data_IF_854410133582
#
_entry.id   IF_854410133582
#
_cell.length_a   1.000
_cell.length_b   1.000
_cell.length_c   1.000
_cell.angle_alpha   90.00
_cell.angle_beta   90.00
_cell.angle_gamma   90.00
#
_symmetry.space_group_name_H-M   'P 1'
#
loop_
_entity.id
_entity.type
_entity.pdbx_description
1 polymer ?
#
# COMPACT_ATOMS: atom_id res chain seq x y z
N UNK A 1 22.84 -16.94 -4.11
CA UNK A 1 22.44 -18.01 -2.32
C UNK A 1 21.33 -18.34 -2.31
N UNK A 2 21.17 -19.08 -1.14
CA UNK A 2 19.79 -19.77 -0.38
C UNK A 2 19.29 -19.37 -0.46
N UNK A 3 18.34 -18.53 -0.53
CA UNK A 3 17.53 -17.78 0.84
C UNK A 3 15.58 -17.54 -0.36
N UNK A 4 14.52 -17.15 -0.14
CA UNK A 4 13.55 -17.07 -0.28
C UNK A 4 13.85 -15.87 -1.79
N UNK A 5 14.69 -15.42 -1.85
CA UNK A 5 14.30 -14.13 -2.55
C UNK A 5 15.50 -14.41 -4.02
N UNK A 6 16.32 -15.61 -3.93
CA UNK A 6 16.92 -16.16 -4.39
C UNK A 6 16.57 -15.85 -5.86
N UNK A 7 15.44 -16.28 -6.17
CA UNK A 7 14.46 -15.86 -8.24
C UNK A 7 14.36 -14.05 -8.05
N UNK A 8 14.28 -13.17 -6.97
CA UNK A 8 14.31 -12.28 -7.11
C UNK A 8 15.67 -11.37 -7.51
N UNK A 9 16.62 -12.26 -7.04
CA UNK A 9 18.29 -11.74 -6.94
C UNK A 9 18.70 -11.74 -8.91
N UNK A 10 18.32 -12.24 -9.51
CA UNK A 10 18.43 -13.28 -10.42
C UNK A 10 17.72 -12.06 -11.50
N UNK A 11 16.47 -11.45 -11.43
CA UNK A 11 15.79 -10.05 -12.02
C UNK A 11 16.86 -9.04 -11.89
N UNK A 12 17.14 -8.44 -10.40
CA UNK A 12 17.30 -7.19 -10.09
C UNK A 12 18.65 -7.15 -9.76
N UNK A 13 20.02 -8.23 -9.92
CA UNK A 13 20.82 -8.59 -9.02
C UNK A 13 21.24 -8.21 -7.79
N UNK A 14 22.60 -8.71 -7.56
CA UNK A 14 22.68 -8.49 -5.73
C UNK A 14 22.56 -6.78 -5.12
N UNK A 15 22.54 -5.77 -5.72
CA UNK A 15 22.49 -4.39 -6.11
C UNK A 15 21.36 -4.07 -5.67
N UNK A 16 20.30 -4.86 -6.58
CA UNK A 16 18.92 -4.65 -6.73
C UNK A 16 17.84 -4.75 -5.24
N UNK A 17 18.45 -6.50 -5.41
CA UNK A 17 18.02 -6.94 -3.37
C UNK A 17 18.11 -6.32 -2.63
N UNK A 18 19.89 -5.91 -2.35
CA UNK A 18 20.44 -5.11 -1.20
C UNK A 18 19.48 -3.85 -1.20
N UNK A 19 19.36 -3.15 -2.06
CA UNK A 19 18.49 -2.21 -2.03
C UNK A 19 17.27 -2.06 -1.58
N UNK A 20 16.05 -3.66 -1.82
CA UNK A 20 15.01 -4.02 -1.54
C UNK A 20 14.94 -4.17 0.14
N UNK A 21 15.98 -5.08 0.16
CA UNK A 21 16.42 -5.42 1.48
C UNK A 21 16.43 -4.30 2.71
N UNK A 22 17.00 -3.03 2.55
CA UNK A 22 17.23 -1.88 2.98
C UNK A 22 16.14 -0.78 3.14
N UNK A 23 15.47 -0.99 2.02
CA UNK A 23 13.96 -0.40 2.14
C UNK A 23 12.84 -0.29 2.88
N UNK A 24 12.46 0.56 3.31
CA UNK A 24 11.01 0.63 4.39
C UNK A 24 9.90 1.12 3.74
N UNK A 25 8.70 0.24 3.52
CA UNK A 25 7.49 0.49 2.73
C UNK A 25 6.49 0.64 3.91
N UNK A 26 5.93 1.99 3.62
CA UNK A 26 4.32 2.02 4.65
C UNK A 26 3.21 1.83 3.90
N UNK A 27 2.46 0.89 3.95
CA UNK A 27 0.99 0.34 3.15
C UNK A 27 0.07 0.95 4.28
N UNK A 28 -0.69 1.86 3.30
CA UNK A 28 -1.79 2.55 4.27
C UNK A 28 -3.24 1.55 3.33
N UNK A 29 -3.47 1.03 3.94
CA UNK A 29 -4.92 -0.01 4.03
C UNK A 29 -4.75 -1.06 3.40
N UNK A 30 -5.10 -1.99 3.83
CA UNK A 30 -4.64 -3.44 3.96
C UNK A 30 -6.19 -4.56 3.18
N UNK A 31 -6.59 -3.34 2.29
CA UNK A 31 -8.19 -4.15 1.35
C UNK A 31 -7.66 -4.64 -0.05
N UNK A 32 -8.60 -5.13 -0.58
CA UNK A 32 -8.21 -5.99 -1.95
C UNK A 32 -6.66 -5.24 -2.93
N UNK A 33 -6.74 -3.91 -2.67
CA UNK A 33 -4.99 -3.77 -3.07
C UNK A 33 -4.07 -3.72 -2.09
N UNK A 34 -4.22 -3.11 -1.20
CA UNK A 34 -3.40 -3.15 -0.54
C UNK A 34 -2.31 -4.14 0.30
N UNK A 35 -3.16 -5.38 0.75
CA UNK A 35 -2.57 -7.04 0.93
C UNK A 35 -1.83 -7.40 -0.23
N UNK A 36 -2.23 -7.57 -1.44
CA UNK A 36 -1.73 -7.59 -2.55
C UNK A 36 -0.60 -6.95 -2.49
N UNK A 37 -0.11 -5.77 -2.71
CA UNK A 37 0.80 -4.99 -2.69
C UNK A 37 1.71 -5.64 -1.26
N UNK A 38 1.32 -5.40 -0.57
CA UNK A 38 2.21 -6.24 1.00
C UNK A 38 2.75 -7.79 0.50
N UNK A 39 1.47 -8.75 -0.14
CA UNK A 39 2.59 -9.70 -0.35
C UNK A 39 3.69 -9.97 -1.08
N UNK A 40 3.05 -8.85 -2.50
CA UNK A 40 3.58 -8.89 -3.71
C UNK A 40 5.35 -8.45 -3.11
N UNK A 41 5.66 -7.10 -2.13
CA UNK A 41 6.93 -6.55 -1.83
C UNK A 41 7.34 -7.65 -0.85
N UNK A 42 6.72 -8.39 0.00
CA UNK A 42 7.63 -9.34 0.63
C UNK A 42 7.91 -10.44 0.28
N UNK A 43 7.49 -11.04 -1.08
CA UNK A 43 7.65 -11.94 -1.76
C UNK A 43 9.20 -11.23 -2.70
N UNK A 44 8.98 -9.98 -3.02
CA UNK A 44 10.49 -9.38 -3.63
C UNK A 44 11.78 -9.16 -2.71
N UNK A 45 11.42 -9.25 -1.39
CA UNK A 45 12.59 -9.33 -0.56
C UNK A 45 12.94 -7.92 -0.12
N UNK A 46 11.50 -6.96 -0.08
CA UNK A 46 11.45 -6.16 0.92
C UNK A 46 12.06 -5.91 2.46
N UNK A 47 12.66 -4.91 3.11
CA UNK A 47 13.51 -5.16 4.20
C UNK A 47 12.00 -4.98 5.43
N UNK A 48 11.67 -4.17 5.49
CA UNK A 48 10.74 -3.61 6.52
C UNK A 48 9.32 -2.85 5.85
N UNK A 49 8.29 -3.31 6.29
CA UNK A 49 7.22 -3.11 6.18
C UNK A 49 6.25 -2.46 7.01
N UNK A 50 5.64 -1.52 7.14
CA UNK A 50 4.71 -0.64 8.02
C UNK A 50 3.51 -0.73 7.47
N UNK A 51 2.37 -1.83 8.11
CA UNK A 51 1.02 -1.79 7.69
C UNK A 51 0.30 -1.12 8.34
N UNK A 52 -0.91 -0.53 7.77
CA UNK A 52 -1.55 0.42 8.74
C UNK A 52 -3.05 -0.07 7.98
N UNK A 53 -4.00 -0.47 9.20
CA UNK A 53 -5.11 -0.60 8.76
C UNK A 53 -6.10 -0.75 10.09
N UNK A 54 -7.24 -0.14 10.46
CA UNK A 54 -7.79 -0.25 11.42
C UNK A 54 -8.96 -1.66 11.87
N UNK A 55 -9.78 -2.05 10.26
CA UNK A 55 -10.71 -3.20 9.75
C UNK A 55 -10.48 -4.27 10.12
N UNK A 56 -11.01 -5.38 10.29
CA UNK A 56 -10.85 -6.68 10.60
C UNK A 56 -11.70 -7.36 9.00
N UNK A 57 -11.46 -8.49 9.12
CA UNK A 57 -11.49 -9.44 7.58
C UNK A 57 -13.10 -9.63 8.05
N UNK A 58 -13.92 -9.15 6.75
CA UNK A 58 -15.45 -9.32 6.79
C UNK A 58 -15.57 -10.61 5.60
N UNK A 59 -16.79 -11.04 5.94
CA UNK A 59 -17.09 -12.32 4.93
C UNK A 59 -17.14 -11.57 3.82
N UNK A 60 -17.83 -10.33 3.15
CA UNK A 60 -17.55 -9.63 1.81
C UNK A 60 -16.59 -9.15 1.15
N UNK A 61 -15.35 -9.68 1.93
CA UNK A 61 -13.50 -9.30 2.07
C UNK A 61 -12.94 -10.65 0.71
N UNK A 62 -13.99 -11.78 1.45
CA UNK A 62 -13.37 -13.01 0.68
C UNK A 62 -13.40 -13.28 -0.96
N UNK A 63 -13.97 -12.80 -1.52
CA UNK A 63 -14.22 -12.23 -2.86
C UNK A 63 -13.10 -11.48 -3.68
N UNK A 64 -11.82 -10.46 -2.63
CA UNK A 64 -10.89 -10.02 -3.39
C UNK A 64 -9.51 -9.91 -2.44
N UNK A 65 -9.90 -10.01 -1.27
CA UNK A 65 -8.88 -9.75 -0.23
C UNK A 65 -7.71 -11.05 0.00
N UNK A 66 -6.84 -11.02 -0.19
CA UNK A 66 -5.75 -12.30 0.11
C UNK A 66 -6.20 -12.92 1.19
N UNK A 67 -6.17 -12.07 2.55
CA UNK A 67 -6.68 -12.28 3.81
C UNK A 67 -7.50 -12.99 4.28
N UNK A 68 -8.39 -12.56 3.37
CA UNK A 68 -9.78 -13.58 3.87
C UNK A 68 -10.59 -14.70 3.55
N UNK A 69 -10.08 -15.21 4.36
CA UNK A 69 -10.52 -16.75 5.02
C UNK A 69 -11.46 -16.76 5.56
N UNK A 70 -12.17 -18.24 5.47
CA UNK A 70 -13.05 -18.75 6.36
C UNK A 70 -12.52 -18.32 7.84
N UNK A 71 -11.13 -18.85 7.85
CA UNK A 71 -10.29 -18.92 9.24
C UNK A 71 -10.29 -17.80 9.78
N UNK A 72 -10.06 -16.64 9.37
CA UNK A 72 -9.80 -15.24 9.51
C UNK A 72 -10.43 -14.43 9.77
N UNK A 73 -12.09 -14.72 9.72
CA UNK A 73 -13.39 -13.95 9.66
C UNK A 73 -13.05 -13.45 11.41
N UNK A 74 -13.30 -11.72 11.46
CA UNK A 74 -13.53 -10.91 12.55
C UNK A 74 -11.95 -10.74 12.90
N UNK A 75 -11.01 -11.20 12.27
CA UNK A 75 -9.79 -10.80 12.67
C UNK A 75 -8.92 -9.60 12.68
N UNK A 76 -8.35 -8.88 13.00
CA UNK A 76 -7.88 -7.31 12.60
C UNK A 76 -7.02 -7.80 11.09
N UNK A 77 -7.35 -7.58 10.16
CA UNK A 77 -6.39 -7.09 8.82
C UNK A 77 -4.99 -7.47 8.81
N UNK A 78 -4.34 -6.52 9.55
CA UNK A 78 -3.07 -6.23 9.91
C UNK A 78 -2.29 -7.28 10.67
N UNK A 79 -2.91 -8.29 11.88
CA UNK A 79 -2.50 -9.40 12.26
C UNK A 79 -2.29 -10.47 11.60
N UNK A 80 -3.33 -10.72 10.17
CA UNK A 80 -3.66 -12.04 9.66
C UNK A 80 -2.58 -11.85 8.68
N UNK A 81 -2.65 -10.27 7.93
CA UNK A 81 -1.81 -10.01 6.93
C UNK A 81 0.34 -10.45 7.54
N UNK A 82 0.52 -9.81 8.67
CA UNK A 82 1.54 -9.81 9.50
C UNK A 82 1.46 -11.46 9.60
N UNK A 83 1.23 -12.04 10.01
CA UNK A 83 1.59 -13.89 10.09
C UNK A 83 1.61 -14.58 8.75
N UNK A 84 1.04 -14.36 7.77
CA UNK A 84 0.90 -14.85 6.89
C UNK A 84 2.33 -14.14 5.82
N UNK A 85 2.61 -13.02 6.58
CA UNK A 85 3.98 -12.42 5.50
C UNK A 85 5.29 -12.83 6.20
N UNK A 86 5.40 -13.16 7.48
CA UNK A 86 6.70 -13.83 8.16
C UNK A 86 6.52 -15.49 8.11
N UNK A 87 5.48 -15.89 7.54
CA UNK A 87 5.03 -17.44 7.15
C UNK A 87 6.08 -16.81 5.73
N UNK A 88 5.83 -15.96 4.84
CA UNK A 88 6.80 -16.07 3.29
C UNK A 88 8.05 -15.67 3.18
N UNK A 89 8.52 -14.82 4.51
CA UNK A 89 9.93 -14.08 4.60
C UNK A 89 9.96 -14.10 5.78
N UNK A 90 10.56 -14.90 6.95
CA UNK A 90 10.96 -14.89 8.24
C UNK A 90 11.46 -13.43 8.57
N UNK A 91 12.44 -13.00 8.12
CA UNK A 91 13.10 -11.67 8.00
C UNK A 91 12.90 -10.72 7.99
N UNK A 92 11.48 -10.44 7.44
CA UNK A 92 11.15 -9.01 7.07
C UNK A 92 10.74 -8.83 8.14
N UNK A 93 10.93 -7.44 8.49
CA UNK A 93 10.63 -6.47 9.61
C UNK A 93 9.29 -5.67 9.45
N UNK A 94 7.91 -6.15 10.18
CA UNK A 94 6.74 -5.33 10.10
C UNK A 94 6.42 -5.09 11.24
N UNK A 95 5.80 -3.54 10.85
CA UNK A 95 5.72 -2.50 12.16
C UNK A 95 3.91 -2.57 11.88
N UNK A 96 3.28 -3.13 12.40
CA UNK A 96 1.98 -2.67 13.18
C UNK A 96 1.02 -1.49 13.15
N UNK A 97 0.37 -1.22 12.12
CA UNK A 97 -0.44 0.13 12.93
C UNK A 97 -2.11 -0.26 12.81
N UNK A 98 -2.37 -1.04 13.70
CA UNK A 98 -4.17 -1.03 13.95
C UNK A 98 -4.70 -0.04 14.18
N UNK A 99 -4.42 1.10 12.86
CA UNK A 99 -5.39 2.68 13.56
C UNK A 99 -5.74 2.97 12.05
N UNK A 100 -6.35 4.15 12.41
CA UNK A 100 -6.97 4.86 10.98
C UNK A 100 -6.67 6.17 10.76
N UNK A 101 -6.25 6.44 9.45
CA UNK A 101 -4.86 7.42 8.80
C UNK A 101 -6.21 8.88 9.04
N UNK A 102 -6.24 9.34 9.83
CA UNK A 102 -6.63 11.01 9.85
C UNK A 102 -5.45 11.86 9.11
N UNK A 103 -5.78 13.13 9.64
CA UNK A 103 -5.02 14.19 9.02
C UNK A 103 -3.52 14.24 9.94
N UNK A 104 -4.00 13.64 11.49
CA UNK A 104 -2.31 13.91 12.14
C UNK A 104 -1.54 13.12 11.69
N UNK A 105 -2.31 12.15 11.73
CA UNK A 105 -1.51 10.60 11.41
C UNK A 105 -0.87 10.36 9.72
N UNK A 106 -1.86 11.35 9.09
CA UNK A 106 -1.12 11.68 7.48
C UNK A 106 0.14 12.43 7.98
N UNK A 107 0.04 13.67 7.96
CA UNK A 107 1.22 14.29 8.77
C UNK A 107 2.31 13.44 9.36
N UNK A 108 2.51 12.74 10.11
CA UNK A 108 3.38 12.13 10.81
C UNK A 108 3.72 10.95 10.07
N UNK A 109 3.28 10.72 9.33
CA UNK A 109 3.61 9.29 7.98
C UNK A 109 4.29 10.25 6.95
N UNK A 110 4.40 11.63 6.75
CA UNK A 110 4.54 12.15 5.52
C UNK A 110 6.28 12.58 5.63
N UNK A 111 6.49 13.06 6.82
CA UNK A 111 7.70 13.28 7.70
C UNK A 111 8.65 12.69 8.51
N UNK A 112 7.75 10.94 8.08
CA UNK A 112 8.80 10.08 9.01
C UNK A 112 9.92 9.88 8.06
N UNK A 113 11.04 10.13 8.48
CA UNK A 113 12.25 10.20 7.83
C UNK A 113 12.91 9.05 7.13
N UNK A 114 12.41 7.46 8.51
CA UNK A 114 12.72 6.01 8.25
C UNK A 114 12.19 5.66 7.07
N UNK A 115 10.77 6.37 6.27
CA UNK A 115 9.98 6.16 5.18
C UNK A 115 10.86 5.86 4.16
N UNK A 116 10.99 5.24 3.53
CA UNK A 116 11.59 5.97 2.15
C UNK A 116 10.42 5.70 0.88
N UNK A 117 8.90 4.85 1.13
CA UNK A 117 8.08 4.99 0.46
C UNK A 117 6.75 4.82 0.83
N UNK A 118 5.67 5.42 0.73
CA UNK A 118 4.11 5.40 0.67
C UNK A 118 3.79 4.36 -0.19
N UNK A 119 3.06 3.85 0.24
CA UNK A 119 2.04 2.74 -1.01
C UNK A 119 0.31 3.25 -0.33
N UNK A 120 -0.55 4.44 -1.04
CA UNK A 120 -1.83 4.32 -0.97
C UNK A 120 -3.04 3.57 -1.02
N UNK A 121 -3.49 2.63 -0.57
CA UNK A 121 -4.15 1.87 -0.71
C UNK A 121 -5.73 1.77 -0.03
N UNK A 122 -5.97 3.36 0.19
CA UNK A 122 -6.96 3.57 1.38
C UNK A 122 -8.11 4.05 0.10
N UNK A 123 -9.25 3.81 0.26
CA UNK A 123 -10.41 4.20 -0.41
C UNK A 123 -11.33 4.64 -0.49
N UNK A 124 -11.51 5.55 1.77
CA UNK A 124 -11.85 6.65 1.70
C UNK A 124 -11.51 7.92 1.37
N UNK A 125 -12.18 8.63 0.65
CA UNK A 125 -11.82 9.69 0.17
C UNK A 125 -11.01 11.16 0.90
N UNK A 126 -11.46 10.71 1.97
CA UNK A 126 -10.93 11.86 2.75
C UNK A 126 -9.31 12.28 3.21
N UNK A 127 -9.10 10.44 3.89
CA UNK A 127 -8.30 9.94 4.53
C UNK A 127 -6.73 10.21 3.13
N UNK A 128 -7.33 9.14 1.69
CA UNK A 128 -6.72 9.54 0.88
C UNK A 128 -5.68 10.83 0.04
N UNK A 129 -6.98 11.74 0.60
CA UNK A 129 -6.38 13.28 0.03
C UNK A 129 -5.50 14.08 0.99
N UNK A 130 -6.10 13.67 2.48
CA UNK A 130 -4.81 14.40 3.10
C UNK A 130 -3.62 13.42 3.31
N UNK A 131 -3.07 11.68 3.05
CA UNK A 131 -2.45 11.14 3.22
C UNK A 131 -1.73 11.84 1.78
N UNK A 132 -2.01 11.75 0.41
CA UNK A 132 -1.85 12.20 -0.71
C UNK A 132 -1.00 13.59 -0.40
N UNK A 133 -2.14 14.70 -0.02
CA UNK A 133 -1.53 16.04 0.06
C UNK A 133 -0.29 16.44 1.13
N UNK A 134 -0.16 15.54 2.49
CA UNK A 134 0.79 15.75 3.39
C UNK A 134 1.87 15.17 2.57
N UNK A 135 2.34 14.54 2.17
CA UNK A 135 2.98 13.23 1.33
C UNK A 135 4.01 14.29 0.05
N UNK A 136 2.79 15.19 -0.75
CA UNK A 136 3.14 16.05 -1.48
C UNK A 136 3.88 17.17 -1.64
N UNK A 137 3.78 17.55 0.13
CA UNK A 137 4.27 18.75 0.56
C UNK A 137 5.56 18.52 1.32
N UNK A 138 5.88 17.09 1.55
CA UNK A 138 7.15 16.88 2.39
C UNK A 138 7.67 16.50 1.51
N UNK A 139 7.78 15.92 0.24
CA UNK A 139 8.12 15.24 -0.65
C UNK A 139 8.44 13.99 -0.42
N UNK A 140 7.69 13.23 0.36
CA UNK A 140 7.57 12.06 0.54
C UNK A 140 7.16 11.32 -0.87
N UNK A 141 8.61 9.88 -1.40
CA UNK A 141 7.87 8.85 -2.47
C UNK A 141 6.45 8.30 -1.88
N UNK A 142 5.69 8.47 -2.99
CA UNK A 142 4.51 7.28 -3.00
C UNK A 142 4.04 7.20 -4.12
N UNK A 143 3.13 6.16 -3.63
CA UNK A 143 2.18 5.47 -5.01
C UNK A 143 0.58 6.05 -4.40
N UNK A 144 -0.25 5.71 -5.38
CA UNK A 144 -1.60 5.81 -4.92
C UNK A 144 -2.97 4.53 -5.70
N UNK A 145 -2.67 4.00 -5.22
CA UNK A 145 -3.95 2.89 -6.04
C UNK A 145 -5.21 3.95 -6.46
N UNK A 146 -6.03 3.82 -7.47
CA UNK A 146 -7.08 4.24 -7.77
C UNK A 146 -8.35 3.07 -7.71
N UNK A 147 -9.55 3.56 -8.55
CA UNK A 147 -11.04 2.27 -7.66
C UNK A 147 -10.41 1.39 -8.85
N UNK A 148 -10.14 0.11 -7.90
CA UNK A 148 -10.26 -1.16 -8.77
C UNK A 148 -11.73 -1.92 -8.75
N UNK A 149 -12.61 -1.70 -8.40
CA UNK A 149 -14.03 -1.86 -8.29
C UNK A 149 -14.65 -1.93 -9.61
N UNK A 150 -15.19 -2.86 -9.97
CA UNK A 150 -16.26 -2.83 -11.41
C UNK A 150 -15.30 -3.34 -12.47
N UNK A 151 -14.17 -3.76 -12.45
CA UNK A 151 -13.45 -4.02 -13.37
C UNK A 151 -13.13 -5.71 -13.88
N UNK A 152 -12.97 -5.53 -15.04
CA UNK A 152 -12.72 -7.18 -15.29
C UNK A 152 -11.61 -7.70 -16.18
N UNK A 153 -10.77 -6.76 -16.66
CA UNK A 153 -9.71 -6.54 -17.72
C UNK A 153 -8.48 -6.05 -17.02
N UNK A 154 -7.44 -7.00 -16.67
CA UNK A 154 -6.31 -6.71 -15.80
C UNK A 154 -5.50 -5.86 -16.75
N UNK A 155 -5.89 -6.65 -17.93
CA UNK A 155 -4.39 -5.73 -18.77
C UNK A 155 -4.57 -4.05 -19.40
N UNK A 156 -5.66 -3.64 -18.58
CA UNK A 156 -6.29 -2.26 -19.34
C UNK A 156 -5.62 -1.55 -17.74
N UNK A 157 -5.09 -1.91 -16.72
CA UNK A 157 -4.63 -1.36 -15.71
C UNK A 157 -2.70 -0.66 -15.82
N UNK A 158 -3.06 0.67 -16.03
CA UNK A 158 -1.61 1.98 -16.11
C UNK A 158 -1.19 2.71 -14.96
N UNK A 159 -0.22 2.76 -15.21
CA UNK A 159 0.46 3.48 -13.89
C UNK A 159 0.45 5.19 -14.85
N UNK A 160 -0.07 6.20 -14.01
CA UNK A 160 -0.50 7.49 -14.59
C UNK A 160 -0.18 8.66 -13.41
N UNK A 161 0.20 9.62 -13.92
CA UNK A 161 -0.25 10.70 -12.93
C UNK A 161 -1.17 11.04 -12.69
N UNK A 162 -1.94 11.68 -11.31
CA UNK A 162 -3.46 11.96 -10.74
C UNK A 162 -3.63 12.73 -12.16
N UNK A 163 -2.75 13.89 -12.63
CA UNK A 163 -3.78 14.54 -13.68
C UNK A 163 -4.11 13.99 -14.89
N UNK A 164 -3.18 13.02 -15.48
CA UNK A 164 -3.57 12.33 -16.38
C UNK A 164 -4.51 10.98 -16.04
N UNK A 165 -4.96 10.85 -15.31
CA UNK A 165 -5.60 9.43 -14.93
C UNK A 165 -7.23 9.42 -15.73
N UNK A 166 -7.48 8.79 -16.41
CA UNK A 166 -8.73 8.47 -17.28
C UNK A 166 -9.64 7.16 -17.03
N UNK A 167 -10.68 7.40 -16.93
CA UNK A 167 -11.78 6.26 -16.98
C UNK A 167 -12.42 5.87 -15.63
N UNK A 168 -11.64 6.55 -14.31
CA UNK A 168 -11.76 6.22 -13.09
C UNK A 168 -12.61 7.16 -12.16
N UNK A 169 -13.60 6.62 -11.69
CA UNK A 169 -14.80 7.41 -10.74
C UNK A 169 -14.02 8.02 -9.48
N UNK A 170 -12.98 7.27 -8.78
CA UNK A 170 -12.40 7.65 -7.62
C UNK A 170 -11.42 8.81 -8.12
N UNK A 171 -10.76 8.35 -9.15
CA UNK A 171 -9.19 9.59 -9.81
C UNK A 171 -10.22 10.61 -9.49
N UNK A 172 -11.63 10.36 -10.33
CA UNK A 172 -11.83 11.57 -10.75
C UNK A 172 -12.22 13.01 -9.85
N UNK A 173 -13.03 11.72 -8.77
CA UNK A 173 -13.03 12.51 -7.36
C UNK A 173 -12.32 13.01 -6.74
N UNK A 174 -11.42 12.39 -6.66
CA UNK A 174 -9.73 12.84 -5.88
C UNK A 174 -9.33 13.65 -6.86
N UNK A 175 -9.14 13.88 -7.37
CA UNK A 175 -8.97 15.05 -8.38
C UNK A 175 -9.87 16.42 -8.61
N UNK A 176 -10.84 16.30 -7.98
CA UNK A 176 -11.87 17.47 -7.42
C UNK A 176 -11.21 17.81 -6.24
N UNK A 177 -11.56 16.63 -4.90
CA UNK A 177 -10.86 17.09 -4.04
C UNK A 177 -9.49 17.97 -3.27
N UNK A 178 -8.51 16.97 -4.49
CA UNK A 178 -7.39 17.84 -4.14
C UNK A 178 -7.00 19.09 -5.01
N UNK A 179 -8.12 19.18 -5.90
CA UNK A 179 -7.67 20.76 -6.35
C UNK A 179 -8.57 22.09 -5.75
N UNK A 180 -9.84 21.52 -4.73
CA UNK A 180 -10.05 22.26 -3.75
C UNK A 180 -9.14 22.96 -2.96
N UNK A 181 -8.51 20.81 -2.53
CA UNK A 181 -7.29 22.18 -1.40
C UNK A 181 -5.98 22.29 -2.29
N UNK A 182 -6.12 22.99 -3.22
CA UNK A 182 -4.79 23.33 -3.95
C UNK A 182 -3.78 22.60 -3.55
N UNK A 183 -3.97 21.04 -3.68
CA UNK A 183 -2.73 20.44 -3.33
C UNK A 183 -2.08 19.81 -5.20
N UNK A 184 -1.01 19.51 -5.43
CA UNK A 184 -0.51 18.65 -6.74
C UNK A 184 -1.50 18.06 -7.00
N UNK A 185 -1.57 17.65 -8.59
CA UNK A 185 -1.74 16.78 -9.32
C UNK A 185 -0.63 15.72 -10.14
N UNK A 186 0.85 15.92 -9.56
CA UNK A 186 1.81 16.02 -10.57
C UNK A 186 2.62 14.71 -9.91
N UNK A 187 1.61 14.22 -9.32
CA UNK A 187 2.01 13.00 -8.44
C UNK A 187 1.86 11.55 -9.27
#
# INVERSE_FOLDING_TARGET
MSGSCARTEILLGQQGLARLAESHVLIAGLGGVGGACAEALCRAGIGTLTLVDFDKVEKTDLNRQLVALNSTLDLPKVDVLTDRLHDINPDIVIIKRNEFIDRGKAQEISIDEELDFVADCIDAITCKTALIDNCNKSGKPMISSMGAGGRLDPTKITISRMDKTENCALAREMRKQLRRIKSSLKF
#
